data_IF_890641156325
#
_entry.id   IF_890641156325
#
_cell.length_a   1.000
_cell.length_b   1.000
_cell.length_c   1.000
_cell.angle_alpha   90.00
_cell.angle_beta   90.00
_cell.angle_gamma   90.00
#
_symmetry.space_group_name_H-M   'P 1'
#
loop_
_entity.id
_entity.type
_entity.pdbx_description
1 polymer ?
#
# COMPACT_ATOMS: atom_id res chain seq x y z
N UNK A 1 -7.87 2.50 -28.39
CA UNK A 1 -6.75 2.42 -28.58
C UNK A 1 -5.67 3.27 -27.61
N UNK A 2 -4.78 2.95 -27.53
CA UNK A 2 -3.72 3.06 -26.27
C UNK A 2 -3.65 4.78 -26.04
N UNK A 3 -3.33 5.77 -27.42
CA UNK A 3 -3.01 6.84 -26.65
C UNK A 3 -4.01 7.72 -25.91
N UNK A 4 -4.98 7.37 -25.98
CA UNK A 4 -6.64 8.01 -24.70
C UNK A 4 -6.49 6.99 -23.80
N UNK A 5 -5.95 6.03 -23.26
CA UNK A 5 -5.78 5.20 -21.90
C UNK A 5 -4.69 5.67 -21.15
N UNK A 6 -4.93 6.88 -20.92
CA UNK A 6 -4.37 7.76 -19.54
C UNK A 6 -5.40 8.50 -18.79
N UNK A 7 -5.04 9.53 -17.88
CA UNK A 7 -5.44 10.11 -16.64
C UNK A 7 -6.24 11.46 -17.63
N UNK A 8 -5.66 12.09 -19.22
CA UNK A 8 -6.01 13.03 -19.95
C UNK A 8 -6.91 12.40 -20.89
N UNK A 9 -7.13 11.01 -21.44
CA UNK A 9 -8.14 10.58 -21.69
C UNK A 9 -9.63 10.79 -21.25
N UNK A 10 -9.03 10.20 -20.17
CA UNK A 10 -10.51 10.02 -18.84
C UNK A 10 -11.00 11.56 -18.53
N UNK A 11 -9.91 12.29 -18.32
CA UNK A 11 -10.63 13.57 -17.79
C UNK A 11 -11.25 14.53 -19.18
N UNK A 12 -11.44 14.08 -20.52
CA UNK A 12 -11.58 14.57 -21.59
C UNK A 12 -13.08 14.10 -21.70
N UNK A 13 -13.31 12.31 -21.49
CA UNK A 13 -14.46 11.86 -21.66
C UNK A 13 -15.51 12.01 -20.49
N UNK A 14 -14.72 12.57 -19.18
CA UNK A 14 -15.57 12.29 -18.02
C UNK A 14 -15.31 13.58 -17.34
N UNK A 15 -14.97 14.92 -17.98
CA UNK A 15 -14.48 15.98 -17.43
C UNK A 15 -14.91 16.29 -16.32
N UNK A 16 -15.94 16.20 -15.16
CA UNK A 16 -16.72 16.67 -14.32
C UNK A 16 -16.04 15.95 -13.19
N UNK A 17 -15.70 14.64 -13.37
CA UNK A 17 -14.99 13.77 -12.32
C UNK A 17 -13.30 13.86 -12.50
N UNK A 18 -12.91 14.13 -13.90
CA UNK A 18 -11.43 14.92 -13.88
C UNK A 18 -10.92 15.89 -13.01
N UNK A 19 -12.06 17.04 -13.26
CA UNK A 19 -11.77 18.06 -11.99
C UNK A 19 -12.05 17.85 -10.51
N UNK A 20 -12.99 16.69 -10.19
CA UNK A 20 -13.18 16.84 -9.00
C UNK A 20 -11.87 16.13 -8.71
N UNK A 21 -11.69 15.08 -9.31
CA UNK A 21 -9.96 13.84 -8.73
C UNK A 21 -8.87 14.98 -8.55
N UNK A 22 -8.49 16.15 -9.14
CA UNK A 22 -7.74 17.21 -9.19
C UNK A 22 -7.72 17.87 -8.25
N UNK A 23 -9.30 18.39 -7.92
CA UNK A 23 -9.62 19.25 -6.68
C UNK A 23 -9.27 18.86 -5.75
N UNK A 24 -9.86 17.14 -5.32
CA UNK A 24 -9.41 17.12 -4.28
C UNK A 24 -8.06 16.30 -4.06
N UNK A 25 -7.32 15.71 -4.91
CA UNK A 25 -5.89 16.09 -4.74
C UNK A 25 -5.35 17.00 -3.92
N UNK A 26 -5.67 17.97 -4.60
CA UNK A 26 -4.76 19.67 -4.13
C UNK A 26 -5.54 20.02 -2.73
N UNK A 27 -6.64 19.25 -2.25
CA UNK A 27 -6.74 20.00 -1.19
C UNK A 27 -6.68 19.01 0.14
N UNK A 28 -6.40 17.31 -0.16
CA UNK A 28 -5.12 16.54 0.18
C UNK A 28 -4.09 17.01 0.25
N UNK A 29 -3.44 17.65 -0.57
CA UNK A 29 -1.78 18.31 -0.53
C UNK A 29 -1.61 19.41 0.40
N UNK A 30 -3.18 20.45 0.08
CA UNK A 30 -2.86 21.45 1.00
C UNK A 30 -3.04 21.89 2.87
N UNK A 31 -3.62 20.14 2.83
CA UNK A 31 -4.25 19.99 4.95
C UNK A 31 -2.46 19.35 4.89
N UNK A 32 -1.91 18.74 4.02
CA UNK A 32 -0.51 18.56 4.76
C UNK A 32 0.27 19.29 4.39
N UNK A 33 0.19 20.56 3.82
CA UNK A 33 1.09 21.45 3.76
C UNK A 33 0.75 22.37 5.18
N UNK A 34 -0.68 22.46 5.42
CA UNK A 34 -0.92 23.33 6.85
C UNK A 34 -0.18 22.59 7.77
N UNK A 35 -0.49 21.11 7.73
CA UNK A 35 0.16 20.60 9.31
C UNK A 35 1.29 19.93 9.05
N UNK A 36 2.04 20.18 8.38
CA UNK A 36 3.22 19.47 8.25
C UNK A 36 4.08 20.39 6.99
N UNK A 37 4.07 21.91 7.30
CA UNK A 37 4.70 22.72 6.35
C UNK A 37 4.60 23.22 4.94
N UNK A 38 4.87 21.81 4.07
CA UNK A 38 5.67 21.10 2.91
C UNK A 38 4.39 20.05 2.50
N UNK A 39 3.27 20.24 1.19
CA UNK A 39 2.65 19.29 0.43
C UNK A 39 3.50 17.83 0.03
N UNK A 40 5.05 18.33 -0.10
CA UNK A 40 5.82 16.99 -0.85
C UNK A 40 7.40 17.47 0.40
N UNK A 41 7.80 16.25 0.68
CA UNK A 41 8.51 16.31 1.84
C UNK A 41 8.43 17.00 2.80
N UNK A 42 7.19 16.67 4.10
CA UNK A 42 7.05 17.65 4.94
C UNK A 42 8.16 17.43 5.92
N UNK A 43 8.21 18.45 7.10
CA UNK A 43 9.43 18.51 7.69
C UNK A 43 8.82 18.78 9.57
N UNK A 44 7.65 18.32 9.50
CA UNK A 44 7.06 18.88 10.87
C UNK A 44 7.50 18.37 11.72
N UNK A 45 7.93 16.53 11.41
CA UNK A 45 8.06 15.68 12.62
C UNK A 45 9.35 15.56 12.77
N UNK A 46 9.46 15.77 13.72
CA UNK A 46 11.04 15.86 14.70
C UNK A 46 10.88 14.92 15.54
N UNK A 47 12.68 14.61 15.94
CA UNK A 47 12.68 14.04 17.53
C UNK A 47 12.21 14.81 18.59
N UNK A 48 11.40 13.75 18.96
CA UNK A 48 10.37 13.84 20.43
C UNK A 48 9.22 14.69 19.55
N UNK A 49 8.79 14.60 18.88
CA UNK A 49 7.38 15.16 18.84
C UNK A 49 7.31 15.80 17.11
N UNK A 50 6.79 16.93 17.52
CA UNK A 50 6.72 17.76 15.91
C UNK A 50 7.17 19.50 16.09
N UNK A 51 7.33 20.04 15.27
CA UNK A 51 7.93 21.32 14.98
C UNK A 51 7.16 22.65 15.56
N UNK A 52 5.65 22.32 15.13
CA UNK A 52 4.99 23.19 15.27
C UNK A 52 3.77 22.85 16.01
N UNK A 53 2.73 23.08 16.66
CA UNK A 53 1.35 23.15 17.14
C UNK A 53 0.63 23.47 15.81
N UNK A 54 -0.31 22.60 15.64
CA UNK A 54 -1.65 23.20 14.75
C UNK A 54 -2.10 24.01 15.50
N UNK A 55 -2.97 25.22 14.72
CA UNK A 55 -3.53 26.25 15.66
C UNK A 55 -4.95 26.23 15.41
N UNK A 56 -5.80 26.67 16.17
CA UNK A 56 -7.44 26.71 15.86
C UNK A 56 -7.79 27.06 14.77
N UNK A 57 -7.65 28.00 14.39
CA UNK A 57 -7.76 28.91 12.75
C UNK A 57 -7.28 27.74 11.89
N UNK A 58 -6.39 27.21 11.95
CA UNK A 58 -6.02 25.84 11.27
C UNK A 58 -6.62 24.98 11.19
N UNK A 59 -7.22 24.45 12.19
CA UNK A 59 -8.02 23.03 12.55
C UNK A 59 -9.28 23.21 11.75
N UNK A 60 -9.89 24.96 12.03
CA UNK A 60 -10.99 25.03 11.64
C UNK A 60 -11.25 25.27 9.75
N UNK A 61 -9.92 26.06 9.66
CA UNK A 61 -9.48 25.83 7.98
C UNK A 61 -9.62 24.01 7.51
N UNK A 62 -9.30 23.35 7.75
CA UNK A 62 -8.72 21.97 7.58
C UNK A 62 -10.66 20.95 7.74
N UNK A 63 -11.44 21.49 8.90
CA UNK A 63 -12.90 20.86 8.63
C UNK A 63 -13.26 20.53 7.47
N UNK A 64 -13.73 21.74 6.42
CA UNK A 64 -14.32 21.86 5.51
C UNK A 64 -14.13 21.12 4.18
N UNK A 65 -12.14 21.05 4.52
CA UNK A 65 -11.68 21.00 3.41
C UNK A 65 -11.67 19.01 3.59
N UNK A 66 -11.97 18.46 4.94
CA UNK A 66 -11.71 17.17 5.59
C UNK A 66 -13.30 16.84 5.23
N UNK A 67 -14.32 17.56 5.39
CA UNK A 67 -15.52 17.34 4.75
C UNK A 67 -15.82 16.92 3.30
N UNK A 68 -15.16 17.38 2.27
CA UNK A 68 -15.30 17.44 1.48
C UNK A 68 -14.31 16.27 0.56
N UNK A 69 -13.10 16.06 1.23
CA UNK A 69 -12.91 14.76 0.81
C UNK A 69 -12.97 13.26 1.22
N UNK A 70 -14.03 13.65 2.53
CA UNK A 70 -15.28 12.65 2.31
C UNK A 70 -16.37 12.00 1.43
N UNK A 71 -17.16 13.41 1.13
CA UNK A 71 -17.80 13.27 0.01
C UNK A 71 -17.50 12.86 -0.85
N UNK A 72 -15.86 13.36 -1.59
CA UNK A 72 -15.37 12.50 -2.33
C UNK A 72 -14.85 11.24 -2.33
N UNK A 73 -14.55 10.76 -0.89
CA UNK A 73 -14.12 9.28 -0.73
C UNK A 73 -15.11 8.63 -1.49
N UNK A 74 -17.32 9.25 -0.31
CA UNK A 74 -18.25 8.22 -0.71
C UNK A 74 -18.50 8.16 -2.03
N UNK A 75 -18.63 9.50 -2.57
CA UNK A 75 -18.78 9.53 -4.22
C UNK A 75 -17.32 8.58 -5.40
N UNK A 76 -16.58 8.29 -4.79
CA UNK A 76 -15.39 7.46 -5.33
C UNK A 76 -15.50 5.64 -4.85
N UNK A 77 -16.25 5.43 -4.16
CA UNK A 77 -16.62 4.03 -3.81
C UNK A 77 -17.81 3.28 -4.37
N UNK A 78 -18.73 4.86 -4.34
CA UNK A 78 -20.28 4.11 -4.85
C UNK A 78 -20.46 4.11 -6.46
N UNK A 79 -19.43 4.99 -7.14
CA UNK A 79 -19.17 5.21 -8.34
C UNK A 79 -18.58 3.81 -8.75
N UNK A 80 -17.41 3.32 -8.54
CA UNK A 80 -16.65 2.42 -8.16
C UNK A 80 -17.62 0.97 -8.60
N UNK A 81 -18.45 0.94 -7.35
CA UNK A 81 -19.23 -0.07 -7.03
C UNK A 81 -20.16 -0.46 -8.31
N UNK A 82 -20.85 0.68 -8.58
CA UNK A 82 -21.85 1.01 -9.74
C UNK A 82 -21.29 1.01 -11.14
N UNK A 83 -20.05 1.58 -11.37
CA UNK A 83 -19.97 1.85 -12.98
C UNK A 83 -19.10 1.24 -13.31
N UNK A 84 -17.67 1.10 -12.26
CA UNK A 84 -16.84 0.37 -12.56
C UNK A 84 -16.51 -1.41 -12.22
N UNK A 85 -16.59 -1.65 -11.36
CA UNK A 85 -16.37 -2.91 -10.56
C UNK A 85 -17.26 -4.00 -11.36
N UNK A 86 -18.69 -3.77 -11.72
CA UNK A 86 -19.43 -4.65 -12.61
C UNK A 86 -19.21 -5.12 -14.08
N UNK A 87 -17.98 -3.87 -15.09
CA UNK A 87 -17.66 -3.99 -16.04
C UNK A 87 -16.95 -4.99 -15.94
N UNK A 88 -15.56 -5.43 -15.18
CA UNK A 88 -14.84 -6.27 -14.43
C UNK A 88 -14.96 -7.16 -13.61
N UNK A 89 -15.94 -7.40 -13.47
CA UNK A 89 -15.82 -8.85 -12.82
C UNK A 89 -15.24 -10.37 -12.62
N UNK A 90 -15.57 -10.43 -14.48
CA UNK A 90 -14.37 -11.29 -14.28
C UNK A 90 -12.82 -11.37 -14.61
N UNK A 91 -12.41 -10.17 -14.80
CA UNK A 91 -11.15 -9.83 -14.96
C UNK A 91 -10.74 -10.19 -12.65
N UNK A 92 -11.73 -9.31 -12.55
CA UNK A 92 -11.27 -9.32 -10.75
C UNK A 92 -11.54 -10.63 -10.27
N UNK A 93 -11.72 -11.38 -10.90
CA UNK A 93 -12.01 -13.47 -10.68
C UNK A 93 -10.60 -13.99 -10.99
N UNK A 94 -10.44 -13.47 -12.13
CA UNK A 94 -9.31 -14.65 -12.73
C UNK A 94 -7.65 -13.91 -13.40
N UNK A 95 -7.79 -12.40 -13.19
CA UNK A 95 -6.29 -11.63 -13.35
C UNK A 95 -5.31 -11.58 -12.48
N UNK A 96 -4.67 -12.41 -12.62
CA UNK A 96 -3.04 -12.88 -11.91
C UNK A 96 -3.72 -13.58 -11.11
N UNK A 97 -4.47 -13.72 -10.34
CA UNK A 97 -5.22 -14.72 -9.30
C UNK A 97 -3.81 -15.51 -8.54
N UNK A 98 -3.40 -15.35 -7.35
CA UNK A 98 -2.86 -15.80 -6.75
C UNK A 98 -2.78 -16.30 -5.18
N UNK A 99 -2.28 -17.30 -4.53
CA UNK A 99 -2.23 -17.45 -3.28
C UNK A 99 -1.09 -17.27 -2.72
N UNK A 100 -1.48 -16.38 -1.30
CA UNK A 100 -0.20 -16.28 -0.43
C UNK A 100 -1.05 -15.34 0.98
N UNK A 101 0.29 -15.35 2.06
CA UNK A 101 -0.16 -15.03 3.13
C UNK A 101 -0.80 -13.10 3.31
N UNK A 102 -0.41 -12.32 4.08
CA UNK A 102 -0.69 -11.07 4.54
C UNK A 102 0.01 -10.62 5.48
N UNK A 103 0.27 -9.43 5.96
CA UNK A 103 0.84 -8.06 6.46
C UNK A 103 0.07 -7.29 6.62
N UNK A 104 -0.46 -6.55 7.73
CA UNK A 104 -0.72 -5.56 7.94
C UNK A 104 -0.76 -4.70 9.57
N UNK A 105 -0.88 -3.81 10.00
CA UNK A 105 -1.06 -3.46 11.21
C UNK A 105 -2.17 -3.54 11.86
N UNK A 106 -2.67 -4.07 13.00
CA UNK A 106 -3.54 -3.97 13.94
C UNK A 106 -3.77 -3.07 14.82
N UNK A 107 -4.78 -2.44 15.56
CA UNK A 107 -4.96 -2.23 16.63
C UNK A 107 -4.60 -2.83 18.10
N UNK A 108 -3.97 -2.74 19.05
CA UNK A 108 -3.69 -3.75 20.39
C UNK A 108 -4.38 -3.14 21.37
N UNK A 109 -4.48 -1.63 21.45
CA UNK A 109 -5.11 -0.98 22.34
C UNK A 109 -6.15 -0.67 22.23
N UNK A 110 -7.13 -0.79 21.69
CA UNK A 110 -8.76 -0.70 21.61
C UNK A 110 -9.48 -2.12 22.08
N UNK A 111 -10.36 -1.76 22.36
CA UNK A 111 -11.32 -2.67 22.55
C UNK A 111 -12.83 -2.38 21.73
N UNK A 112 -13.22 -3.71 21.18
CA UNK A 112 -12.46 -4.88 20.39
C UNK A 112 -10.97 -4.77 20.02
N UNK A 113 -10.10 -5.46 20.66
CA UNK A 113 -8.35 -5.80 19.63
C UNK A 113 -8.66 -5.67 18.09
N UNK A 114 -7.55 -5.92 17.15
CA UNK A 114 -7.67 -6.59 15.46
C UNK A 114 -8.09 -5.50 14.99
N UNK A 115 -8.76 -4.05 15.59
CA UNK A 115 -9.16 -3.13 14.45
C UNK A 115 -7.91 -2.60 13.30
N UNK A 116 -8.45 -2.23 11.88
CA UNK A 116 -7.90 -1.74 10.60
C UNK A 116 -7.05 -0.46 11.85
N UNK A 117 -5.51 -0.34 11.62
CA UNK A 117 -4.87 0.64 11.91
C UNK A 117 -3.96 1.22 10.69
N UNK A 118 -3.60 2.24 10.77
CA UNK A 118 -2.01 2.83 10.00
C UNK A 118 -0.99 3.33 10.64
N UNK A 119 -1.24 4.10 11.66
CA UNK A 119 -0.52 4.18 12.15
C UNK A 119 0.30 3.75 13.67
N UNK A 120 -0.32 3.13 14.06
CA UNK A 120 0.61 2.48 15.44
C UNK A 120 -0.23 1.62 16.30
N UNK A 121 0.33 0.12 16.06
CA UNK A 121 -0.23 -0.97 16.65
C UNK A 121 0.72 -2.54 16.25
N UNK A 122 0.69 -3.63 16.48
CA UNK A 122 1.29 -4.52 16.08
C UNK A 122 0.78 -5.22 15.07
N UNK A 123 1.75 -5.96 14.32
CA UNK A 123 2.01 -6.10 12.72
C UNK A 123 1.20 -7.71 13.21
N UNK A 124 0.64 -8.02 12.06
CA UNK A 124 -0.51 -9.82 11.75
C UNK A 124 0.27 -9.78 10.94
N UNK A 125 0.81 -11.07 10.57
CA UNK A 125 1.45 -11.57 9.62
C UNK A 125 0.35 -13.08 10.04
N UNK A 126 -0.13 -13.08 8.46
CA UNK A 126 -1.27 -13.80 8.53
C UNK A 126 -0.84 -14.91 6.96
N UNK A 127 -1.54 -16.43 7.00
CA UNK A 127 -1.12 -16.82 5.70
C UNK A 127 -2.35 -17.25 5.20
N UNK A 128 -1.76 -18.04 3.84
CA UNK A 128 -3.28 -18.77 3.17
C UNK A 128 -4.37 -19.02 3.74
N UNK A 129 -4.06 -19.25 4.62
CA UNK A 129 -5.54 -20.34 5.34
C UNK A 129 -5.84 -19.56 6.22
N UNK A 130 -5.55 -17.96 6.75
CA UNK A 130 -5.99 -17.53 7.65
C UNK A 130 -5.27 -17.22 8.94
N UNK A 131 -4.45 -18.31 9.50
CA UNK A 131 -4.26 -18.72 10.72
C UNK A 131 -2.91 -17.36 10.75
N UNK A 132 -2.81 -16.43 11.64
CA UNK A 132 -1.80 -15.18 11.97
C UNK A 132 -1.11 -15.56 13.06
N UNK A 133 0.20 -14.59 13.57
CA UNK A 133 0.50 -14.42 14.35
C UNK A 133 0.86 -13.05 14.47
N UNK A 134 0.44 -12.05 15.70
CA UNK A 134 0.64 -10.76 16.04
C UNK A 134 2.49 -10.68 16.77
N UNK A 135 3.36 -9.63 16.23
CA UNK A 135 4.13 -9.43 16.59
C UNK A 135 4.73 -7.43 16.29
N UNK A 136 5.35 -7.40 17.69
CA UNK A 136 6.21 -5.75 17.77
C UNK A 136 6.42 -5.70 16.29
N UNK A 137 6.66 -4.62 15.66
CA UNK A 137 7.46 -4.09 14.91
C UNK A 137 9.22 -4.15 15.27
N UNK A 138 9.28 -3.63 16.07
CA UNK A 138 10.79 -3.58 16.66
C UNK A 138 11.77 -4.90 16.70
N UNK A 139 10.96 -6.10 16.52
CA UNK A 139 10.79 -7.69 16.57
C UNK A 139 10.95 -7.92 14.52
N UNK A 140 10.51 -7.12 13.90
CA UNK A 140 10.62 -7.82 12.31
C UNK A 140 11.59 -8.39 12.19
N UNK A 141 12.85 -8.37 12.51
CA UNK A 141 13.87 -9.31 11.87
C UNK A 141 13.81 -11.14 12.39
N UNK A 142 12.65 -10.90 13.47
CA UNK A 142 12.21 -12.69 13.72
C UNK A 142 11.18 -13.09 12.83
N UNK A 143 10.75 -12.04 12.44
CA UNK A 143 9.47 -12.77 10.95
C UNK A 143 9.65 -12.68 9.62
N UNK A 144 10.60 -11.71 9.48
CA UNK A 144 10.70 -11.07 8.06
C UNK A 144 11.96 -11.31 7.84
N UNK A 145 12.57 -11.89 6.55
CA UNK A 145 13.60 -11.98 6.07
C UNK A 145 13.57 -11.64 3.87
N UNK A 146 14.90 -11.03 3.87
CA UNK A 146 14.41 -10.31 2.39
C UNK A 146 15.32 -11.19 1.69
N UNK A 147 14.97 -12.12 0.51
CA UNK A 147 15.71 -12.85 -0.23
C UNK A 147 16.00 -12.03 -2.30
N UNK A 148 17.18 -12.47 -2.37
CA UNK A 148 17.92 -11.83 -3.84
C UNK A 148 17.67 -12.91 -4.54
N UNK A 149 17.24 -11.86 -5.80
CA UNK A 149 17.05 -12.62 -7.43
C UNK A 149 18.46 -12.51 -7.94
N UNK A 150 18.97 -12.60 -8.90
CA UNK A 150 19.99 -12.22 -9.58
C UNK A 150 19.33 -11.32 -11.00
N UNK A 151 17.86 -11.38 -11.32
CA UNK A 151 18.15 -10.51 -12.18
C UNK A 151 16.69 -9.40 -11.66
N UNK A 152 16.91 -8.63 -10.32
CA UNK A 152 16.43 -7.78 -9.82
C UNK A 152 16.83 -7.10 -8.56
N UNK A 153 17.02 -5.38 -8.60
CA UNK A 153 17.89 -5.14 -7.77
C UNK A 153 16.09 -5.05 -6.70
N UNK A 154 15.25 -5.59 -6.47
CA UNK A 154 14.40 -5.04 -5.66
C UNK A 154 14.26 -6.63 -5.32
N UNK A 155 14.74 -6.63 -3.92
CA UNK A 155 14.30 -7.54 -2.70
C UNK A 155 13.24 -8.42 -2.64
N UNK A 156 12.84 -9.47 -2.22
CA UNK A 156 11.97 -10.36 -1.67
C UNK A 156 11.45 -10.96 -0.79
N UNK A 157 10.85 -10.10 0.58
CA UNK A 157 10.99 -10.07 1.42
C UNK A 157 9.89 -11.70 1.75
N UNK A 158 10.04 -12.81 2.68
CA UNK A 158 9.72 -13.74 3.18
C UNK A 158 9.03 -13.96 4.39
N UNK A 159 8.06 -14.52 4.74
CA UNK A 159 8.10 -15.26 6.03
C UNK A 159 9.28 -16.08 6.71
N UNK A 160 9.69 -15.51 7.45
CA UNK A 160 11.48 -15.87 8.22
C UNK A 160 11.42 -17.40 8.98
N UNK A 161 9.91 -17.30 9.45
CA UNK A 161 9.32 -18.89 9.84
C UNK A 161 9.47 -19.76 9.26
N UNK A 162 8.77 -19.57 7.82
CA UNK A 162 8.79 -20.65 6.97
C UNK A 162 9.99 -21.22 6.57
N UNK A 163 11.21 -20.83 6.98
CA UNK A 163 12.45 -20.88 6.46
C UNK A 163 13.06 -20.77 4.92
N UNK A 164 11.84 -20.83 3.85
CA UNK A 164 12.40 -20.52 2.35
C UNK A 164 11.31 -19.62 1.66
N UNK A 165 11.43 -19.16 0.69
CA UNK A 165 10.78 -18.72 -0.33
C UNK A 165 10.32 -19.56 -1.63
N UNK A 166 9.16 -19.47 -1.88
CA UNK A 166 9.27 -20.34 -3.33
C UNK A 166 8.10 -19.67 -3.95
N UNK A 167 7.97 -18.81 -5.13
CA UNK A 167 7.22 -17.98 -5.96
C UNK A 167 6.56 -18.83 -7.13
N UNK A 168 6.49 -20.29 -6.91
CA UNK A 168 5.41 -20.94 -7.45
C UNK A 168 4.65 -21.12 -7.48
N UNK A 169 3.69 -21.24 -8.40
CA UNK A 169 2.29 -20.74 -8.69
C UNK A 169 1.12 -21.33 -7.57
N UNK A 170 1.44 -23.00 -7.94
CA UNK A 170 0.93 -24.15 -7.59
C UNK A 170 0.94 -24.58 -6.05
N UNK A 171 2.40 -24.38 -5.90
CA UNK A 171 2.55 -24.17 -4.31
C UNK A 171 3.71 -23.28 -3.93
N UNK A 172 2.99 -21.91 -3.48
CA UNK A 172 4.01 -20.74 -2.66
C UNK A 172 4.22 -21.22 -1.62
N UNK A 173 5.29 -20.56 -1.10
CA UNK A 173 5.53 -20.94 0.35
C UNK A 173 6.60 -19.61 0.49
N UNK A 174 6.30 -19.41 1.50
CA UNK A 174 6.93 -18.25 2.79
C UNK A 174 6.71 -16.53 1.96
N UNK A 175 5.62 -16.24 1.18
CA UNK A 175 5.30 -15.54 0.07
C UNK A 175 3.61 -15.06 0.89
N UNK A 176 4.11 -13.34 1.30
CA UNK A 176 2.79 -12.70 1.61
C UNK A 176 2.96 -11.38 0.80
N UNK A 177 2.06 -10.56 0.86
CA UNK A 177 1.74 -9.55 0.52
C UNK A 177 1.38 -8.23 1.45
N UNK A 178 1.60 -7.26 1.73
CA UNK A 178 1.25 -6.15 2.08
C UNK A 178 0.40 -5.00 1.39
N UNK A 179 0.03 -4.13 2.41
CA UNK A 179 -1.35 -2.92 1.78
C UNK A 179 -2.83 -3.20 1.47
N UNK A 180 -3.64 -2.34 1.58
CA UNK A 180 -4.62 -2.36 0.98
C UNK A 180 -5.57 -3.59 1.03
N UNK A 181 -5.73 -5.06 0.33
CA UNK A 181 -6.30 -5.61 0.63
C UNK A 181 -6.13 -6.74 1.71
N UNK A 182 -4.55 -6.85 1.73
CA UNK A 182 -3.83 -7.65 2.84
C UNK A 182 -4.03 -7.09 4.25
N UNK A 183 -4.32 -5.36 4.33
CA UNK A 183 -4.55 -4.76 5.50
C UNK A 183 -6.41 -5.30 5.74
N UNK A 184 -7.19 -5.33 4.97
CA UNK A 184 -8.32 -5.88 5.35
C UNK A 184 -8.31 -7.18 5.59
N UNK A 185 -7.56 -7.66 4.91
CA UNK A 185 -7.59 -9.53 5.70
C UNK A 185 -7.11 -9.48 6.85
N UNK A 186 -5.65 -8.82 7.14
CA UNK A 186 -5.56 -9.17 8.34
C UNK A 186 -6.16 -8.57 9.88
N UNK A 187 -6.87 -7.48 9.54
CA UNK A 187 -7.83 -6.87 10.31
C UNK A 187 -8.82 -7.19 10.48
N UNK A 188 -9.90 -7.47 11.77
CA UNK A 188 -11.06 -7.92 11.95
C UNK A 188 -11.99 -7.27 12.03
N UNK A 189 -12.30 -5.42 11.82
CA UNK A 189 -13.17 -4.53 11.88
C UNK A 189 -12.19 -3.51 11.14
N UNK A 190 -13.14 -2.17 11.03
CA UNK A 190 -12.33 -0.94 10.81
C UNK A 190 -13.53 -0.03 11.79
N UNK A 191 -13.03 0.81 12.36
CA UNK A 191 -13.32 1.32 13.72
C UNK A 191 -14.21 2.76 13.28
N UNK A 192 -14.07 3.00 11.84
CA UNK A 192 -15.13 4.31 11.24
C UNK A 192 -16.54 3.41 10.29
N UNK A 193 -17.16 4.30 10.90
CA UNK A 193 -18.32 3.51 10.41
C UNK A 193 -18.84 3.23 8.90
N UNK A 194 -18.65 4.48 8.32
CA UNK A 194 -18.86 4.23 6.55
C UNK A 194 -18.03 3.07 6.26
N UNK A 195 -16.47 3.24 6.31
CA UNK A 195 -15.65 2.26 5.71
C UNK A 195 -16.16 0.61 6.21
N UNK A 196 -16.31 0.77 7.65
CA UNK A 196 -17.04 -0.92 7.79
C UNK A 196 -18.32 -0.90 7.53
N UNK A 197 -18.83 -0.43 7.11
CA UNK A 197 -20.42 -1.09 6.43
C UNK A 197 -19.23 -1.66 4.88
N UNK A 198 -18.36 -0.93 4.58
CA UNK A 198 -18.23 -1.32 2.79
C UNK A 198 -17.22 -2.60 3.31
N UNK A 199 -16.75 -2.91 4.43
CA UNK A 199 -15.87 -4.04 4.28
C UNK A 199 -16.91 -4.89 5.09
N UNK A 200 -17.92 -4.91 5.29
CA UNK A 200 -19.20 -5.93 5.50
C UNK A 200 -19.40 -6.38 4.43
N UNK A 201 -19.73 -5.68 3.59
CA UNK A 201 -20.43 -6.25 1.89
C UNK A 201 -19.34 -6.68 1.36
N UNK A 202 -18.00 -6.51 1.23
CA UNK A 202 -16.93 -6.69 0.77
C UNK A 202 -16.84 -8.27 1.15
N UNK A 203 -16.98 -8.25 2.38
CA UNK A 203 -16.46 -9.72 2.64
C UNK A 203 -17.50 -10.75 2.80
N UNK A 204 -18.77 -9.98 2.56
CA UNK A 204 -20.09 -11.20 2.41
C UNK A 204 -19.86 -11.63 0.55
N UNK A 205 -19.27 -10.72 -0.02
CA UNK A 205 -19.37 -11.38 -1.69
C UNK A 205 -17.57 -11.73 -2.12
N UNK A 206 -16.61 -11.53 -0.95
CA UNK A 206 -15.42 -12.15 -1.55
C UNK A 206 -14.77 -12.68 0.05
N UNK A 207 -15.23 -12.98 0.86
CA UNK A 207 -14.82 -13.89 2.06
C UNK A 207 -13.82 -12.97 2.66
N UNK A 208 -13.00 -13.83 3.85
CA UNK A 208 -11.76 -13.31 4.37
C UNK A 208 -10.88 -14.59 4.63
N UNK A 209 -9.51 -14.94 4.18
CA UNK A 209 -8.79 -13.87 3.39
C UNK A 209 -9.06 -13.83 1.74
N UNK A 210 -9.36 -12.62 1.33
CA UNK A 210 -9.83 -12.43 -0.11
C UNK A 210 -8.70 -12.28 -0.60
N UNK A 211 -8.19 -13.15 -1.85
CA UNK A 211 -6.80 -13.25 -2.43
C UNK A 211 -6.96 -12.89 -4.13
N UNK A 212 -8.04 -12.07 -4.46
CA UNK A 212 -7.50 -11.66 -6.21
C UNK A 212 -6.70 -10.50 -5.96
N UNK A 213 -6.34 -11.05 -7.23
CA UNK A 213 -4.89 -9.48 -7.37
C UNK A 213 -5.91 -8.20 -7.66
N UNK A 214 -6.84 -8.19 -8.45
CA UNK A 214 -7.50 -6.66 -8.93
C UNK A 214 -8.79 -6.08 -7.10
N UNK A 215 -8.81 -7.01 -6.06
CA UNK A 215 -9.69 -6.32 -5.15
C UNK A 215 -8.27 -5.58 -4.25
N UNK A 216 -7.49 -5.25 -4.91
CA UNK A 216 -6.81 -4.69 -4.00
C UNK A 216 -7.16 -2.86 -4.55
N UNK A 217 -7.59 -2.83 -5.79
CA UNK A 217 -8.23 -1.36 -6.46
C UNK A 217 -9.73 -1.11 -5.17
N UNK A 218 -10.62 -2.27 -5.03
CA UNK A 218 -11.63 -2.19 -4.43
C UNK A 218 -10.82 -1.36 -2.18
N UNK A 219 -10.38 -2.72 -2.34
CA UNK A 219 -9.89 -2.34 -1.03
C UNK A 219 -9.26 -1.15 -0.96
N UNK A 220 -8.16 0.21 -1.84
CA UNK A 220 -7.67 1.15 -1.89
C UNK A 220 -9.38 2.08 -1.43
N UNK A 221 -10.33 1.70 -2.01
CA UNK A 221 -11.54 2.32 -1.96
C UNK A 221 -12.24 2.83 -0.92
N UNK A 222 -11.79 1.06 -0.08
CA UNK A 222 -12.77 1.43 1.46
C UNK A 222 -11.63 1.92 2.33
N UNK A 223 -10.01 1.87 2.17
CA UNK A 223 -9.20 2.64 3.05
C UNK A 223 -8.92 3.89 2.60
N UNK A 224 -9.30 4.74 1.26
CA UNK A 224 -9.38 6.36 0.86
C UNK A 224 -10.64 6.71 1.70
N UNK A 225 -11.92 5.77 2.22
CA UNK A 225 -13.29 6.45 2.95
C UNK A 225 -12.44 6.12 4.55
N UNK A 226 -12.04 5.28 4.97
CA UNK A 226 -11.46 5.08 6.19
C UNK A 226 -10.59 6.41 6.34
N UNK A 227 -9.80 6.58 5.54
CA UNK A 227 -8.86 8.16 5.66
C UNK A 227 -9.72 8.84 6.19
N UNK A 228 -10.76 9.02 5.25
CA UNK A 228 -11.15 10.28 4.86
C UNK A 228 -12.08 10.80 6.32
N UNK A 229 -12.70 9.44 7.07
CA UNK A 229 -13.71 9.36 8.25
C UNK A 229 -12.45 9.75 9.19
N UNK A 230 -11.37 9.39 9.67
CA UNK A 230 -10.32 9.37 10.33
C UNK A 230 -9.65 10.66 10.21
N UNK A 231 -9.22 11.15 9.04
CA UNK A 231 -9.21 12.69 8.92
C UNK A 231 -10.30 13.94 9.97
N UNK A 232 -11.40 13.53 9.63
CA UNK A 232 -12.62 14.12 9.96
C UNK A 232 -12.93 13.81 11.52
N UNK A 233 -12.39 12.80 11.93
CA UNK A 233 -12.59 12.67 13.14
C UNK A 233 -11.04 13.15 13.96
N UNK A 234 -10.04 12.94 13.87
CA UNK A 234 -8.78 13.90 14.26
C UNK A 234 -9.11 15.22 14.46
N UNK A 235 -9.67 15.57 13.79
CA UNK A 235 -9.44 17.13 13.71
C UNK A 235 -10.89 17.76 14.53
N UNK A 236 -11.69 16.60 15.10
CA UNK A 236 -12.38 16.89 16.35
C UNK A 236 -11.71 16.68 17.74
N UNK A 237 -10.59 15.67 17.89
CA UNK A 237 -9.85 15.84 18.86
C UNK A 237 -9.52 16.90 19.75
N UNK A 238 -9.43 17.54 20.84
CA UNK A 238 -9.23 18.73 21.35
C UNK A 238 -7.61 18.70 21.81
N UNK A 239 -6.92 17.53 21.49
CA UNK A 239 -5.80 17.60 22.36
C UNK A 239 -5.19 17.98 20.52
N UNK A 240 -5.23 17.99 19.69
CA UNK A 240 -5.08 18.14 18.05
C UNK A 240 -4.12 19.40 18.52
N UNK A 241 -4.77 20.49 19.16
CA UNK A 241 -4.08 22.15 19.38
C UNK A 241 -3.58 21.93 20.45
N UNK A 242 -3.15 20.87 21.15
CA UNK A 242 -2.30 20.65 22.47
C UNK A 242 -0.47 21.65 21.81
N UNK A 243 0.11 22.72 22.83
CA UNK A 243 1.57 22.62 22.80
C UNK A 243 2.32 21.87 23.22
N UNK A 244 2.39 20.99 23.79
CA UNK A 244 2.77 19.86 24.30
C UNK A 244 3.23 18.64 23.22
N UNK A 245 3.93 19.56 22.36
CA UNK A 245 4.37 18.62 20.58
C UNK A 245 5.41 17.90 21.23
N UNK A 246 6.20 18.40 21.69
CA UNK A 246 7.56 18.04 21.41
C UNK A 246 8.26 17.59 23.53
N UNK A 247 8.97 16.62 23.63
CA UNK A 247 10.11 16.09 24.55
C UNK A 247 11.44 16.49 23.95
N UNK A 248 12.12 16.97 24.62
CA UNK A 248 13.49 17.16 24.45
C UNK A 248 13.94 15.81 24.24
N UNK A 249 14.84 15.84 23.32
CA UNK A 249 16.09 14.43 22.98
C UNK A 249 17.09 14.97 23.09
N UNK A 250 18.30 13.78 23.29
CA UNK A 250 19.56 14.20 23.57
C UNK A 250 20.09 12.68 22.53
N UNK A 251 21.36 13.47 21.92
CA UNK A 251 21.95 12.53 21.16
C UNK A 251 22.66 11.07 22.21
N UNK A 252 22.53 10.07 21.48
CA UNK A 252 22.67 8.71 22.12
C UNK A 252 23.01 7.64 21.45
N UNK A 253 24.07 6.65 21.98
CA UNK A 253 24.29 5.35 20.97
C UNK A 253 22.91 4.45 21.58
N UNK A 254 22.39 3.88 20.31
CA UNK A 254 21.09 2.59 20.30
C UNK A 254 20.56 2.99 19.05
N UNK A 255 19.78 1.66 19.31
CA UNK A 255 18.99 1.29 18.29
C UNK A 255 17.43 1.67 18.53
N UNK A 256 17.04 2.23 17.02
CA UNK A 256 15.33 2.73 17.03
C UNK A 256 14.75 2.30 16.28
N UNK A 257 13.69 1.79 16.05
CA UNK A 257 13.04 0.74 14.86
C UNK A 257 11.51 1.76 14.73
N UNK A 258 11.03 2.31 13.48
CA UNK A 258 9.82 3.59 13.32
C UNK A 258 9.06 2.62 12.14
N UNK A 259 8.01 2.37 12.44
CA UNK A 259 7.01 1.32 11.65
C UNK A 259 5.49 2.23 11.31
N UNK A 260 5.26 2.25 10.36
CA UNK A 260 4.02 2.56 9.81
C UNK A 260 3.67 2.24 8.45
N UNK A 261 2.08 1.88 8.52
CA UNK A 261 1.80 1.54 6.79
C UNK A 261 1.41 3.09 5.80
N UNK A 262 2.43 2.50 5.62
CA UNK A 262 2.79 3.68 3.97
C UNK A 262 1.23 2.91 3.04
N UNK A 263 1.03 4.08 1.88
CA UNK A 263 -0.17 3.71 1.44
C UNK A 263 0.26 2.44 0.22
N UNK A 264 1.40 1.95 0.20
CA UNK A 264 1.81 0.69 -0.84
C UNK A 264 2.18 -0.39 0.58
N UNK A 265 2.43 -0.23 1.85
CA UNK A 265 2.44 -1.29 2.47
C UNK A 265 2.91 -1.34 3.83
N UNK A 266 3.21 -1.96 4.77
CA UNK A 266 4.56 -1.69 6.02
C UNK A 266 5.47 -1.05 5.33
N UNK A 267 6.21 -0.32 6.03
CA UNK A 267 7.31 0.88 6.18
C UNK A 267 8.19 0.71 7.36
N UNK A 268 9.18 0.07 7.29
CA UNK A 268 9.97 -0.06 8.15
C UNK A 268 11.74 0.65 7.65
N UNK A 269 11.75 1.47 9.02
CA UNK A 269 12.81 2.49 9.14
C UNK A 269 13.56 1.77 10.82
N UNK A 270 14.90 0.96 10.30
CA UNK A 270 15.51 0.72 11.08
C UNK A 270 16.80 1.51 11.61
N UNK A 271 17.20 2.27 12.36
CA UNK A 271 18.20 2.91 12.86
C UNK A 271 19.26 2.46 13.57
N UNK A 272 20.70 2.38 13.84
CA UNK A 272 21.55 2.14 14.87
C UNK A 272 22.08 3.83 14.69
N UNK A 273 22.79 3.94 16.17
CA UNK A 273 23.77 5.47 16.11
C UNK A 273 24.79 5.28 17.58
N UNK A 274 26.18 5.87 16.44
CA UNK A 274 26.87 6.13 17.91
C UNK A 274 26.19 6.89 18.98
N UNK A 275 27.34 7.17 20.17
CA UNK A 275 27.28 7.88 21.19
C UNK A 275 26.75 9.65 20.92
N UNK A 276 27.29 10.02 19.48
CA UNK A 276 27.27 11.25 19.03
C UNK A 276 25.66 11.57 18.19
N UNK A 277 25.21 10.29 17.96
CA UNK A 277 23.58 10.00 17.76
C UNK A 277 24.20 10.18 15.85
N UNK A 278 25.44 9.51 15.45
CA UNK A 278 25.57 9.51 14.15
C UNK A 278 25.16 8.31 13.88
N UNK A 279 24.61 8.40 12.78
CA UNK A 279 24.17 7.19 11.96
C UNK A 279 25.24 5.57 11.82
N UNK A 280 24.89 4.73 12.54
CA UNK A 280 26.46 3.37 11.96
C UNK A 280 25.74 2.30 11.54
N UNK A 281 24.57 1.82 11.48
CA UNK A 281 23.66 1.27 10.53
C UNK A 281 22.03 2.04 10.33
N UNK A 282 21.94 1.66 9.04
CA UNK A 282 20.17 1.61 8.71
C UNK A 282 19.93 0.49 7.99
N UNK A 283 18.93 -0.18 8.04
CA UNK A 283 18.14 -1.25 7.37
C UNK A 283 16.48 -0.62 7.41
N UNK A 284 16.07 -0.49 5.87
CA UNK A 284 14.47 -0.22 5.12
C UNK A 284 14.39 -1.48 4.81
N UNK A 285 12.74 -1.66 5.12
CA UNK A 285 11.88 -2.40 4.06
C UNK A 285 11.11 -1.44 3.82
N UNK A 286 10.50 -1.26 2.52
CA UNK A 286 9.30 0.02 2.09
C UNK A 286 8.26 -1.07 1.61
N UNK A 287 6.86 -0.79 1.53
CA UNK A 287 5.66 -0.89 1.45
C UNK A 287 6.24 -1.77 0.62
N UNK A 288 6.18 -1.27 -1.46
CA UNK A 288 6.40 -2.28 -2.08
C UNK A 288 7.22 -3.42 -2.24
N UNK A 289 8.68 -3.12 -1.52
CA UNK A 289 9.34 -4.37 -1.56
C UNK A 289 8.55 -5.83 -1.03
N UNK A 290 7.84 -5.82 0.00
CA UNK A 290 6.97 -6.56 0.79
C UNK A 290 6.18 -6.99 -0.57
N UNK A 291 6.02 -6.44 -1.75
CA UNK A 291 4.45 -6.81 -2.63
C UNK A 291 5.68 -7.65 -3.90
N UNK A 292 7.01 -7.56 -3.89
CA UNK A 292 7.73 -8.21 -4.94
C UNK A 292 7.90 -8.94 -5.25
N UNK A 293 7.91 -10.22 -4.36
CA UNK A 293 7.20 -11.86 -4.85
C UNK A 293 5.40 -11.97 -5.63
N UNK A 294 5.06 -11.45 -4.80
CA UNK A 294 3.12 -11.23 -5.03
C UNK A 294 3.29 -10.59 -6.67
N UNK A 295 3.91 -9.86 -6.52
CA UNK A 295 3.62 -8.88 -8.41
C UNK A 295 4.26 -9.77 -9.40
N UNK A 296 5.54 -10.52 -9.02
CA UNK A 296 5.59 -11.27 -10.02
C UNK A 296 5.27 -12.58 -10.28
N UNK A 297 4.53 -13.47 -9.49
CA UNK A 297 3.96 -14.44 -9.53
C UNK A 297 2.02 -14.04 -10.39
N UNK A 298 1.65 -12.73 -9.57
CA UNK A 298 0.39 -12.25 -10.56
C UNK A 298 1.10 -11.98 -11.95
N UNK A 299 2.05 -11.00 -12.35
CA UNK A 299 2.42 -11.09 -13.69
C UNK A 299 2.71 -12.51 -14.20
N UNK A 300 3.32 -12.94 -14.15
CA UNK A 300 3.70 -14.40 -14.99
C UNK A 300 2.06 -15.50 -14.86
N UNK A 301 1.32 -15.75 -13.52
CA UNK A 301 0.27 -16.20 -13.73
C UNK A 301 -1.10 -15.55 -15.14
N UNK A 302 -0.96 -14.26 -15.10
CA UNK A 302 -1.35 -13.40 -15.89
C UNK A 302 -0.73 -13.66 -17.24
N UNK A 303 0.44 -13.88 -17.79
CA UNK A 303 1.01 -13.97 -19.05
C UNK A 303 0.94 -15.27 -19.39
N UNK A 304 1.14 -16.69 -18.31
CA UNK A 304 0.73 -17.97 -18.71
C UNK A 304 -0.95 -18.18 -18.99
N UNK A 305 -1.73 -17.44 -18.21
CA UNK A 305 -3.35 -17.82 -18.97
C UNK A 305 -3.28 -16.91 -20.45
N UNK A 306 -2.67 -16.12 -20.82
CA UNK A 306 -3.19 -15.46 -22.13
C UNK A 306 -2.00 -15.37 -22.74
N UNK A 307 -0.90 -15.73 -22.71
CA UNK A 307 -0.27 -16.07 -24.07
C UNK A 307 0.52 -17.30 -23.98
N UNK A 308 -0.66 -18.15 -24.99
CA UNK A 308 -0.57 -19.06 -26.11
C UNK A 308 0.57 -19.15 -27.11
N UNK A 309 0.86 -20.24 -27.58
CA UNK A 309 2.27 -20.67 -28.29
C UNK A 309 3.03 -18.81 -29.11
N UNK A 310 3.30 -18.41 -27.72
CA UNK A 310 4.05 -17.37 -28.35
C UNK A 310 3.18 -15.89 -28.63
N UNK A 311 1.80 -15.94 -28.50
CA UNK A 311 1.25 -15.18 -29.43
C UNK A 311 0.60 -14.16 -28.25
N UNK A 312 1.00 -12.72 -28.47
CA UNK A 312 0.82 -11.65 -27.86
C UNK A 312 0.23 -10.34 -28.56
N UNK A 313 -0.56 -9.63 -28.01
CA UNK A 313 -0.57 -8.22 -28.43
C UNK A 313 -0.95 -6.68 -27.44
N UNK A 314 -0.84 -5.57 -28.21
CA UNK A 314 -1.27 -4.88 -27.05
C UNK A 314 -2.31 -4.66 -26.06
N UNK A 315 -3.15 -5.76 -26.03
CA UNK A 315 -4.23 -5.89 -25.32
C UNK A 315 -3.98 -6.99 -24.40
N UNK A 316 -3.21 -7.89 -24.48
CA UNK A 316 -3.19 -8.86 -24.00
C UNK A 316 -1.47 -7.94 -22.68
N UNK A 317 -0.80 -7.52 -23.36
CA UNK A 317 0.20 -7.23 -22.43
C UNK A 317 -0.36 -6.28 -21.70
N UNK A 318 -1.18 -5.08 -21.97
CA UNK A 318 -1.85 -4.30 -20.65
C UNK A 318 -2.30 -5.13 -20.01
N UNK A 319 -3.06 -6.04 -19.86
CA UNK A 319 -3.48 -7.05 -19.04
C UNK A 319 -2.54 -7.16 -17.67
N UNK A 320 -1.60 -7.87 -18.17
CA UNK A 320 -0.27 -8.41 -17.91
C UNK A 320 0.06 -7.20 -16.75
N UNK A 321 0.30 -5.96 -17.39
CA UNK A 321 0.87 -4.47 -16.76
C UNK A 321 -0.49 -4.10 -15.59
N UNK A 322 -2.16 -4.85 -16.15
CA UNK A 322 -2.91 -4.54 -14.90
C UNK A 322 -2.65 -4.93 -13.41
N UNK A 323 -1.96 -6.61 -13.39
CA UNK A 323 -1.81 -7.48 -12.39
C UNK A 323 -0.81 -6.34 -11.84
N UNK A 324 0.52 -5.90 -12.42
CA UNK A 324 1.11 -5.12 -12.09
C UNK A 324 0.40 -4.04 -11.11
N UNK A 325 -0.04 -2.99 -11.93
CA UNK A 325 -1.22 -1.66 -11.61
C UNK A 325 -1.70 -1.88 -9.85
N UNK A 326 -2.47 -3.14 -10.20
CA UNK A 326 -3.35 -3.60 -8.84
C UNK A 326 -2.89 -3.02 -7.21
N UNK A 327 -1.81 -3.41 -7.13
CA UNK A 327 -0.62 -3.46 -6.26
C UNK A 327 -0.04 -2.09 -5.59
N UNK A 328 -0.36 -1.18 -7.16
CA UNK A 328 -0.38 0.21 -7.11
C UNK A 328 1.72 0.66 -6.33
N UNK A 329 2.53 -0.09 -7.21
CA UNK A 329 3.72 -0.32 -6.72
C UNK A 329 4.85 1.07 -6.76
N UNK A 330 5.20 1.67 -5.74
CA UNK A 330 6.22 2.45 -5.82
C UNK A 330 8.26 1.90 -5.83
N UNK A 331 8.22 2.06 -7.77
CA UNK A 331 9.65 1.10 -7.57
C UNK A 331 10.53 1.89 -7.04
N UNK A 332 10.23 3.05 -6.99
CA UNK A 332 11.62 4.20 -6.58
C UNK A 332 11.33 4.35 -5.30
N UNK A 333 10.65 4.17 -4.64
CA UNK A 333 10.75 4.02 -3.08
C UNK A 333 11.14 2.35 -2.78
N UNK A 334 10.89 1.49 -3.50
CA UNK A 334 11.38 0.08 -3.30
C UNK A 334 13.10 -0.24 -3.38
N UNK A 335 13.35 0.20 -4.60
CA UNK A 335 14.65 0.07 -4.74
C UNK A 335 15.32 1.21 -4.06
N UNK A 336 15.32 2.24 -3.16
CA UNK A 336 15.57 3.58 -2.76
C UNK A 336 16.63 4.07 -4.30
N UNK A 337 17.00 3.49 -5.17
CA UNK A 337 17.04 4.85 -6.55
C UNK A 337 16.17 5.34 -7.22
N UNK A 338 16.77 6.67 -7.40
CA UNK A 338 15.71 7.84 -7.98
C UNK A 338 16.49 8.31 -9.21
N UNK A 339 16.11 7.09 -9.99
CA UNK A 339 16.40 7.73 -11.34
C UNK A 339 15.21 8.13 -12.42
N UNK A 340 14.07 8.43 -11.72
CA UNK A 340 12.95 9.14 -12.06
C UNK A 340 11.97 8.43 -13.44
N UNK A 341 12.45 7.52 -13.20
CA UNK A 341 11.64 6.45 -15.03
C UNK A 341 11.50 5.12 -13.85
N UNK A 342 9.76 4.68 -14.22
CA UNK A 342 9.71 3.34 -13.62
C UNK A 342 10.50 2.26 -14.41
N UNK A 343 11.83 1.70 -14.42
CA UNK A 343 12.46 0.63 -14.93
C UNK A 343 11.33 -0.42 -14.76
N UNK A 344 10.81 -0.71 -16.08
CA UNK A 344 10.13 -2.07 -16.33
C UNK A 344 10.76 -2.92 -17.11
N UNK A 345 11.29 -3.71 -16.59
CA UNK A 345 12.11 -4.67 -17.67
C UNK A 345 11.36 -6.47 -17.74
N UNK A 346 10.38 -6.48 -19.00
CA UNK A 346 10.11 -7.88 -19.24
C UNK A 346 10.44 -8.73 -20.27
N UNK A 347 11.40 -9.79 -19.87
CA UNK A 347 11.80 -10.70 -20.45
C UNK A 347 11.08 -11.60 -21.00
N UNK A 348 10.79 -12.28 -22.54
CA UNK A 348 10.17 -13.36 -23.07
C UNK A 348 11.41 -14.56 -22.98
N UNK A 349 11.02 -15.53 -22.41
CA UNK A 349 11.46 -16.77 -22.80
C UNK A 349 11.14 -18.18 -23.31
N UNK A 350 11.76 -18.64 -24.08
CA UNK A 350 10.97 -19.91 -24.84
C UNK A 350 11.55 -20.99 -23.63
N UNK A 351 10.88 -22.40 -23.57
CA UNK A 351 10.58 -23.52 -23.03
C UNK A 351 12.08 -24.19 -22.87
N UNK A 352 13.29 -23.93 -23.78
CA UNK A 352 14.53 -24.08 -23.10
C UNK A 352 15.26 -22.89 -22.24
N UNK A 353 14.67 -21.86 -22.30
CA UNK A 353 15.49 -20.19 -21.02
C UNK A 353 15.93 -19.63 -21.92
N UNK A 354 16.02 -19.58 -22.89
CA UNK A 354 16.70 -18.94 -23.91
C UNK A 354 16.13 -17.44 -23.97
N UNK A 355 16.50 -16.02 -24.09
CA UNK A 355 15.42 -15.03 -23.92
C UNK A 355 15.49 -14.76 -25.47
N UNK A 356 13.86 -14.75 -26.25
CA UNK A 356 13.48 -14.52 -27.01
C UNK A 356 13.18 -12.78 -27.26
N UNK A 357 12.98 -12.48 -26.63
CA UNK A 357 12.52 -10.73 -26.36
C UNK A 357 12.30 -9.83 -25.28
N UNK A 358 13.20 -8.69 -24.97
CA UNK A 358 12.88 -8.30 -24.20
C UNK A 358 12.48 -7.17 -24.40
N UNK A 359 11.57 -7.08 -23.81
CA UNK A 359 10.89 -4.82 -23.45
C UNK A 359 11.40 -4.72 -22.33
N UNK A 360 11.96 -3.37 -22.86
CA UNK A 360 12.30 -2.28 -21.80
C UNK A 360 11.45 -0.99 -21.81
N UNK A 361 11.46 -0.17 -21.20
CA UNK A 361 10.51 1.67 -21.05
C UNK A 361 11.44 2.34 -20.49
N UNK A 362 12.80 2.03 -20.28
CA UNK A 362 14.16 3.22 -20.31
C UNK A 362 15.19 2.59 -21.82
#
# INVERSE_FOLDING_TARGET
DYSVRNVIGIAQKFPDIGRKVVHCRHLGAKMLEILAVKPIHPVAAVPGGFSKPLKTEEVEALKPMAQELLEFAKFSMDFAKKEIFPKYMEAVEKLGFIRSGFLGTVKKNGKPEGAFELYDGELRLMDAAGSFEDFKYDQYTDYIAEHVEPWSYLKFPYMKKVGKISMDLENPVGVYRANTLARLNVSDYIDTPLAQKELEEFRKTFGRPAQNTLLYHWARLIELLYNAENVARLLEDPEITSKDIRKKVEPRAGRGVGCVEAPRGTLFHDYETDANGILTNVNLIVGTTHNNAPINMSVKKAATDMIHEGKYDEEVLNKVEMAIRAYDPCLSCATHSLDGTLAVKIAIVNSQGETIETLCNF
#
